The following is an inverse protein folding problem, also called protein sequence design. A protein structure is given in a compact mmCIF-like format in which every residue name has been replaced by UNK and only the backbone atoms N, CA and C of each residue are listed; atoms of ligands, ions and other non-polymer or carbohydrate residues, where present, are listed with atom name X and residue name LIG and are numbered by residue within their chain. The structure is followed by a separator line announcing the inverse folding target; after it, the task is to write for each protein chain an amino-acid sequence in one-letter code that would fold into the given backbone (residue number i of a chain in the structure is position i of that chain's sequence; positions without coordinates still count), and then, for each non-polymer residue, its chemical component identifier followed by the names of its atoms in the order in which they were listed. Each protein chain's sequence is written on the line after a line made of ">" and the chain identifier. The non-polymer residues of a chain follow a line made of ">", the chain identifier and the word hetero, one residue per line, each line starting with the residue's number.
data_IF_655580736390
#
_entry.id   IF_655580736390
#
_cell.length_a   1.000
_cell.length_b   1.000
_cell.length_c   1.000
_cell.angle_alpha   90.00
_cell.angle_beta   90.00
_cell.angle_gamma   90.00
#
_symmetry.space_group_name_H-M   'P 1'
#
loop_
_entity.id
_entity.type
_entity.pdbx_description
1 polymer ?
#
# COMPACT_ATOMS: atom_id res chain seq x y z
N UNK A 1 -13.14 9.18 16.49
CA UNK A 1 -11.81 9.23 15.14
C UNK A 1 -12.53 9.15 13.28
N UNK A 2 -11.61 10.09 12.81
CA UNK A 2 -12.55 10.35 11.18
C UNK A 2 -12.01 8.98 10.51
N UNK A 3 -13.27 9.08 9.71
CA UNK A 3 -13.17 8.02 8.92
C UNK A 3 -12.58 7.62 7.89
N UNK A 4 -11.69 9.23 7.29
CA UNK A 4 -11.45 9.20 5.98
C UNK A 4 -10.49 10.65 6.20
N UNK A 5 -9.14 10.51 5.91
CA UNK A 5 -7.90 11.94 5.35
C UNK A 5 -7.52 11.35 4.08
N UNK A 6 -6.83 12.75 3.30
CA UNK A 6 -5.89 12.52 2.30
C UNK A 6 -4.60 11.12 2.61
N UNK A 7 -4.80 10.69 3.84
CA UNK A 7 -3.59 9.51 4.70
C UNK A 7 -3.98 8.65 4.81
N UNK A 8 -5.09 8.39 5.44
CA UNK A 8 -5.48 7.47 6.25
C UNK A 8 -7.61 7.18 5.81
N UNK A 9 -7.67 5.65 6.04
CA UNK A 9 -9.18 5.19 5.88
C UNK A 9 -8.96 4.24 7.02
N UNK A 10 -10.19 4.45 7.93
CA UNK A 10 -10.25 3.60 9.00
C UNK A 10 -10.63 2.24 8.55
N UNK A 11 -11.13 2.20 7.40
CA UNK A 11 -11.69 0.83 6.76
C UNK A 11 -13.51 0.50 7.59
N UNK A 12 -13.84 -0.53 7.14
CA UNK A 12 -15.07 -0.89 7.46
C UNK A 12 -15.42 -1.77 8.51
N UNK A 13 -14.37 -2.05 9.20
CA UNK A 13 -14.31 -3.29 10.80
C UNK A 13 -14.06 -4.76 10.05
N UNK A 14 -14.29 -5.30 8.52
CA UNK A 14 -14.21 -6.48 7.84
C UNK A 14 -13.28 -6.90 7.73
N UNK A 15 -12.07 -6.92 7.87
CA UNK A 15 -10.51 -7.73 8.20
C UNK A 15 -9.87 -6.43 8.88
N UNK A 16 -9.09 -7.32 9.57
CA UNK A 16 -7.63 -6.87 10.34
C UNK A 16 -6.16 -6.87 9.65
N UNK A 17 -6.62 -6.19 8.25
CA UNK A 17 -5.62 -5.93 7.56
C UNK A 17 -5.61 -4.55 7.12
N UNK A 18 -4.15 -4.16 7.10
CA UNK A 18 -3.74 -2.66 6.99
C UNK A 18 -2.50 -2.15 5.76
N UNK A 19 -3.20 -1.82 4.54
CA UNK A 19 -2.59 -1.50 3.59
C UNK A 19 -1.50 0.15 3.79
N UNK A 20 -0.18 -0.05 3.56
CA UNK A 20 0.56 1.04 4.31
C UNK A 20 1.43 1.67 2.98
N UNK A 21 1.32 2.94 2.25
CA UNK A 21 1.61 3.70 1.43
C UNK A 21 2.52 4.69 1.97
N UNK A 22 2.80 5.54 1.39
CA UNK A 22 4.51 6.49 1.07
C UNK A 22 3.46 7.55 1.79
N UNK A 23 2.89 8.62 0.81
CA UNK A 23 2.63 9.64 1.25
C UNK A 23 1.38 10.28 0.54
N UNK A 24 0.44 11.24 0.44
CA UNK A 24 -0.61 11.29 -0.39
C UNK A 24 -0.38 12.29 -1.48
N UNK A 25 -1.13 12.25 -2.14
CA UNK A 25 -1.23 12.85 -3.45
C UNK A 25 -1.95 13.93 -4.02
N UNK A 26 -2.26 14.61 -5.22
CA UNK A 26 -2.99 15.84 -5.24
C UNK A 26 -4.05 15.06 -5.48
N UNK A 27 -4.64 13.89 -5.96
CA UNK A 27 -5.92 13.53 -5.78
C UNK A 27 -6.44 12.83 -4.68
N UNK A 28 -5.21 12.40 -3.59
CA UNK A 28 -6.06 12.22 -2.19
C UNK A 28 -6.18 13.32 -1.59
N UNK A 29 -5.48 14.64 -2.06
CA UNK A 29 -5.79 15.89 -1.09
C UNK A 29 -7.06 16.20 -1.55
N UNK A 30 -7.54 16.34 -3.19
CA UNK A 30 -9.10 16.69 -3.75
C UNK A 30 -9.96 15.93 -3.18
N UNK A 31 -9.50 14.63 -3.10
CA UNK A 31 -10.91 13.51 -2.74
C UNK A 31 -11.03 13.39 -1.40
N UNK A 32 -9.97 13.89 -0.85
CA UNK A 32 -10.14 14.08 1.13
C UNK A 32 -9.71 12.42 1.68
N UNK A 33 -9.41 11.21 0.96
CA UNK A 33 -9.40 10.16 0.75
C UNK A 33 -7.96 9.81 0.55
N UNK A 34 -7.44 8.81 0.88
CA UNK A 34 -6.46 7.55 0.59
C UNK A 34 -6.00 7.13 -0.61
N UNK A 35 -5.08 7.09 -1.36
CA UNK A 35 -4.90 6.45 -2.29
C UNK A 35 -6.14 6.51 -3.50
N UNK A 36 -6.85 7.54 -3.56
CA UNK A 36 -8.04 8.19 -4.32
C UNK A 36 -7.54 7.87 -6.12
N UNK A 37 -6.52 8.10 -6.43
CA UNK A 37 -6.08 7.75 -7.54
C UNK A 37 -5.71 6.56 -8.53
N UNK A 38 -5.09 6.65 -9.27
CA UNK A 38 -4.34 5.46 -10.20
C UNK A 38 -4.49 4.20 -9.08
N UNK A 39 -2.64 4.26 -8.47
CA UNK A 39 -2.68 3.63 -7.00
C UNK A 39 -3.90 2.90 -6.33
N UNK A 40 -4.77 3.64 -6.43
CA UNK A 40 -5.81 3.09 -5.41
C UNK A 40 -7.06 1.73 -7.00
N UNK A 41 -7.07 2.56 -8.10
CA UNK A 41 -7.58 1.32 -9.11
C UNK A 41 -6.85 0.26 -9.12
N UNK A 42 -5.32 0.11 -8.92
CA UNK A 42 -4.09 -0.80 -8.98
C UNK A 42 -4.84 -1.75 -7.66
N UNK A 43 -4.63 -1.00 -6.57
CA UNK A 43 -5.34 -1.56 -5.38
C UNK A 43 -6.66 -2.36 -5.32
N UNK A 44 -7.36 -1.84 -6.31
CA UNK A 44 -8.87 -2.77 -6.33
C UNK A 44 -8.56 -3.96 -7.44
N UNK A 45 -7.67 -3.71 -8.30
CA UNK A 45 -7.23 -5.03 -8.92
C UNK A 45 -6.68 -6.16 -8.09
N UNK A 46 -5.70 -5.62 -7.58
CA UNK A 46 -5.02 -6.63 -6.20
C UNK A 46 -5.74 -7.21 -4.93
N UNK A 47 -6.87 -6.74 -4.64
CA UNK A 47 -8.12 -7.13 -4.09
C UNK A 47 -8.61 -8.09 -5.15
N UNK A 48 -9.10 -7.83 -5.89
CA UNK A 48 -9.77 -8.84 -6.79
C UNK A 48 -8.84 -10.06 -6.99
N UNK A 49 -7.83 -10.46 -7.28
CA UNK A 49 -7.44 -11.76 -6.95
C UNK A 49 -6.88 -12.33 -5.44
N UNK A 50 -6.77 -11.18 -4.92
CA UNK A 50 -6.48 -11.40 -3.17
C UNK A 50 -7.55 -12.27 -2.60
N UNK A 51 -8.85 -11.34 -2.88
CA UNK A 51 -10.24 -12.06 -2.64
C UNK A 51 -10.62 -13.18 -3.07
N UNK A 52 -10.16 -13.46 -4.06
CA UNK A 52 -10.45 -15.10 -4.96
C UNK A 52 -9.70 -16.10 -4.21
N UNK A 53 -8.51 -15.39 -3.77
CA UNK A 53 -7.19 -16.56 -3.50
C UNK A 53 -7.24 -16.49 -2.07
N UNK A 54 -8.07 -16.01 -1.41
CA UNK A 54 -8.05 -15.92 0.17
C UNK A 54 -9.34 -15.07 0.81
N UNK A 55 -10.37 -15.49 0.49
CA UNK A 55 -11.78 -14.62 0.59
C UNK A 55 -11.93 -14.33 2.30
N UNK A 56 -11.60 -15.38 3.09
CA UNK A 56 -11.09 -14.88 5.05
C UNK A 56 -10.64 -14.37 5.18
N UNK A 57 -9.34 -13.85 4.43
CA UNK A 57 -8.29 -12.73 4.88
C UNK A 57 -8.83 -11.43 3.92
N UNK A 58 -8.83 -11.49 2.82
CA UNK A 58 -9.34 -10.59 2.47
C UNK A 58 -10.83 -10.33 1.46
N UNK A 59 -11.83 -10.43 2.55
CA UNK A 59 -13.83 -10.44 2.50
C UNK A 59 -13.99 -10.04 1.51
N UNK A 60 -13.23 -8.60 1.13
CA UNK A 60 -13.70 -7.14 0.05
C UNK A 60 -13.02 -6.93 -0.97
N UNK A 61 -13.26 -6.56 -2.05
CA UNK A 61 -12.71 -5.84 -3.40
C UNK A 61 -12.53 -4.48 -3.36
N UNK A 62 -13.09 -4.18 -2.28
CA UNK A 62 -13.28 -2.08 -2.33
C UNK A 62 -11.89 -2.00 -1.26
N UNK A 63 -11.25 -1.11 -1.67
CA UNK A 63 -9.72 -0.68 -0.62
C UNK A 63 -10.62 -0.21 0.59
N UNK A 64 -11.51 0.59 0.67
CA UNK A 64 -12.25 1.66 1.32
C UNK A 64 -12.67 0.75 2.44
N UNK A 65 -13.25 -0.57 2.27
CA UNK A 65 -13.65 -1.84 3.59
C UNK A 65 -12.13 -1.80 4.44
N UNK A 66 -11.13 -2.03 4.08
CA UNK A 66 -9.75 -1.96 4.60
C UNK A 66 -9.13 -0.77 5.30
N UNK A 67 -8.42 -1.22 6.42
CA UNK A 67 -7.33 -0.18 7.01
C UNK A 67 -6.23 0.14 6.27
N UNK A 68 -6.19 1.32 5.71
CA UNK A 68 -4.93 2.15 4.96
C UNK A 68 -4.39 3.54 5.83
N UNK A 69 -3.19 3.63 6.09
CA UNK A 69 -2.63 4.76 6.31
C UNK A 69 -1.06 5.00 5.34
N UNK A 70 -0.78 6.19 5.37
CA UNK A 70 0.23 6.35 4.25
C UNK A 70 1.52 6.71 5.66
N UNK A 71 3.13 6.50 5.63
CA UNK A 71 4.38 6.48 5.79
C UNK A 71 4.33 8.00 6.29
N UNK A 72 3.80 8.97 5.86
CA UNK A 72 3.73 10.63 6.16
C UNK A 72 2.14 11.07 5.43
N UNK A 73 1.56 12.10 6.33
CA UNK A 73 -0.23 12.82 5.78
C UNK A 73 0.79 13.64 5.02
N UNK A 74 2.09 14.34 5.16
CA UNK A 74 2.35 15.34 4.57
C UNK A 74 2.32 15.52 2.81
N UNK A 75 1.61 16.17 2.29
CA UNK A 75 1.71 16.49 0.67
C UNK A 75 2.42 17.05 0.01
N UNK A 76 3.26 16.66 -0.85
CA UNK A 76 4.37 17.42 -1.98
C UNK A 76 4.14 17.16 -3.07
N UNK A 77 3.49 18.26 -3.69
CA UNK A 77 3.21 19.24 -5.26
C UNK A 77 4.72 19.16 -5.38
N UNK A 78 5.15 18.28 -6.79
CA UNK A 78 6.60 18.47 -7.21
C UNK A 78 6.68 20.03 -7.89
N UNK A 79 5.26 20.56 -8.37
CA UNK A 79 5.67 22.25 -8.70
C UNK A 79 5.96 23.08 -7.30
N UNK A 80 5.75 22.58 -6.51
CA UNK A 80 6.15 23.49 -5.32
C UNK A 80 7.83 23.03 -4.55
N UNK A 81 7.38 21.56 -4.61
CA UNK A 81 8.57 21.21 -3.84
C UNK A 81 9.76 20.73 -4.35
N UNK A 82 9.95 20.65 -5.51
CA UNK A 82 10.49 19.66 -6.63
C UNK A 82 10.79 18.11 -6.21
N UNK A 83 9.70 17.52 -5.42
CA UNK A 83 9.79 16.28 -5.22
C UNK A 83 8.52 16.17 -5.04
N UNK A 84 8.02 14.62 -5.11
CA UNK A 84 6.44 14.03 -4.94
C UNK A 84 6.14 12.85 -3.91
N UNK A 85 7.65 12.94 -3.09
CA UNK A 85 7.66 12.56 -1.56
C UNK A 85 8.61 13.14 -0.32
N UNK A 86 7.97 13.33 1.20
CA UNK A 86 8.43 13.77 2.10
C UNK A 86 9.79 13.71 2.20
N UNK A 87 10.46 14.08 2.86
CA UNK A 87 11.83 13.81 3.40
C UNK A 87 11.87 12.60 4.23
N UNK A 88 12.63 11.68 4.43
CA UNK A 88 13.07 10.87 5.19
C UNK A 88 12.87 11.37 6.68
N UNK A 89 13.55 12.09 7.03
CA UNK A 89 13.36 12.94 8.06
C UNK A 89 12.15 13.17 8.93
N UNK A 90 11.13 13.44 8.09
CA UNK A 90 9.94 13.99 8.54
C UNK A 90 9.25 12.38 8.63
N UNK A 91 9.50 11.81 8.10
CA UNK A 91 8.66 10.54 8.04
C UNK A 91 9.12 9.49 9.69
N UNK A 92 10.67 9.97 9.88
CA UNK A 92 11.07 9.58 11.23
C UNK A 92 10.75 10.02 12.38
N UNK A 93 10.23 10.92 12.08
CA UNK A 93 10.07 11.81 13.88
C UNK A 93 9.08 11.44 14.53
N UNK A 94 9.27 11.19 15.49
CA UNK A 94 8.06 10.44 16.75
C UNK A 94 7.24 10.46 16.74
N UNK A 95 6.28 11.55 16.25
CA UNK A 95 5.09 11.71 16.40
C UNK A 95 4.25 10.98 15.18
N UNK A 96 5.30 11.27 14.01
CA UNK A 96 4.74 10.73 12.67
C UNK A 96 3.96 9.11 13.07
N UNK A 97 5.09 8.41 13.55
CA UNK A 97 5.75 6.96 13.93
C UNK A 97 4.59 6.71 14.59
N UNK A 98 4.31 7.49 16.20
CA UNK A 98 3.22 6.94 16.98
C UNK A 98 2.06 6.95 16.17
N UNK A 99 1.72 7.98 15.52
CA UNK A 99 0.46 8.54 14.82
C UNK A 99 -0.22 7.18 13.86
N UNK A 100 0.82 6.36 12.85
CA UNK A 100 0.74 5.56 12.14
C UNK A 100 0.73 4.07 12.94
N UNK A 101 1.30 4.08 14.07
CA UNK A 101 0.76 2.90 15.04
C UNK A 101 -0.22 2.86 15.90
N UNK A 102 -1.17 4.03 16.04
CA UNK A 102 -2.10 4.24 16.61
C UNK A 102 -3.48 3.67 15.53
N UNK A 103 -2.99 4.77 14.15
CA UNK A 103 -3.74 4.32 12.89
C UNK A 103 -3.71 2.78 12.53
N UNK A 104 -2.47 1.84 12.95
CA UNK A 104 -3.11 0.26 12.11
C UNK A 104 -2.59 -0.88 13.34
N UNK A 105 -2.94 0.13 14.84
CA UNK A 105 -2.76 -1.29 15.57
C UNK A 105 -3.13 -2.45 16.21
N UNK A 106 -4.41 -2.35 15.48
CA UNK A 106 -5.06 -3.40 15.98
C UNK A 106 -5.34 -3.81 14.36
N UNK A 107 -4.32 -4.04 13.92
CA UNK A 107 -4.14 -5.15 12.84
C UNK A 107 -3.05 -6.15 12.65
N UNK A 108 -3.85 -6.97 11.88
CA UNK A 108 -2.93 -8.34 12.18
C UNK A 108 -2.01 -8.70 10.93
N UNK A 109 -2.46 -8.11 9.98
CA UNK A 109 -1.81 -7.78 8.66
C UNK A 109 -1.55 -6.70 8.23
N UNK A 110 -0.09 -6.35 7.92
CA UNK A 110 0.51 -5.33 7.59
C UNK A 110 0.90 -5.03 6.04
N UNK A 111 0.63 -4.88 5.30
CA UNK A 111 1.37 -4.93 3.88
C UNK A 111 1.74 -3.88 3.40
N UNK A 112 3.45 -3.40 3.75
CA UNK A 112 3.54 -2.00 3.29
C UNK A 112 4.18 -1.80 1.21
N UNK A 113 3.38 -1.50 0.89
CA UNK A 113 3.52 -0.98 -0.16
C UNK A 113 5.00 0.08 -0.98
N UNK A 114 6.14 -0.11 -0.05
CA UNK A 114 7.56 0.65 -0.45
C UNK A 114 8.89 -0.02 -0.14
N UNK A 115 9.25 -1.31 -1.11
CA UNK A 115 9.90 -2.18 -1.23
C UNK A 115 11.50 -1.18 -1.72
N UNK A 116 11.26 0.06 -1.26
CA UNK A 116 12.46 0.49 -1.11
C UNK A 116 13.32 0.85 0.16
N UNK A 117 14.80 0.31 -0.15
CA UNK A 117 15.64 0.44 1.60
C UNK A 117 15.23 1.35 2.00
N UNK A 118 15.47 2.48 2.01
CA UNK A 118 14.82 4.09 2.57
C UNK A 118 13.99 4.27 3.37
N UNK A 119 12.86 3.25 3.36
CA UNK A 119 12.06 2.69 4.16
C UNK A 119 12.26 1.80 5.77
N UNK A 120 13.10 0.94 5.09
CA UNK A 120 13.20 -0.06 6.28
C UNK A 120 13.48 0.34 7.48
N UNK A 121 14.12 0.88 7.80
CA UNK A 121 14.17 1.70 9.20
C UNK A 121 12.99 2.13 10.08
N UNK A 122 12.20 2.80 9.32
CA UNK A 122 11.11 2.84 10.03
C UNK A 122 9.95 2.00 9.97
N UNK A 123 10.33 0.96 9.31
CA UNK A 123 9.48 -0.02 8.95
C UNK A 123 9.61 -0.98 10.06
N UNK A 124 10.77 -1.42 10.19
CA UNK A 124 11.17 -2.44 11.30
C UNK A 124 11.09 -1.59 12.78
N UNK A 125 11.03 -0.71 12.75
CA UNK A 125 10.94 0.26 14.44
C UNK A 125 8.82 -0.03 14.18
N UNK A 126 8.08 0.30 13.14
CA UNK A 126 6.67 0.01 13.90
C UNK A 126 6.24 -1.73 13.52
N UNK A 127 7.33 -2.20 13.31
CA UNK A 127 6.78 -3.82 13.00
C UNK A 127 7.46 -3.98 14.73
N UNK A 128 8.36 -3.89 15.04
CA UNK A 128 9.03 -4.53 16.45
C UNK A 128 7.71 -3.85 17.39
N UNK A 129 7.05 -2.23 17.03
CA UNK A 129 6.06 -2.03 17.99
C UNK A 129 4.80 -2.55 17.97
N UNK A 130 4.70 -2.97 16.95
CA UNK A 130 3.43 -3.53 16.49
C UNK A 130 3.21 -5.37 17.01
N UNK A 131 4.65 -5.71 16.48
CA UNK A 131 4.02 -7.28 16.32
C UNK A 131 2.78 -7.60 15.50
N UNK A 132 2.80 -7.54 14.32
CA UNK A 132 1.83 -8.25 13.47
C UNK A 132 1.79 -9.24 13.08
N UNK A 133 0.77 -10.37 12.86
CA UNK A 133 1.06 -11.58 13.07
C UNK A 133 1.78 -11.77 11.35
N UNK A 134 1.93 -10.83 10.61
CA UNK A 134 2.20 -10.76 9.39
C UNK A 134 2.33 -9.33 8.69
N UNK A 135 3.44 -9.20 8.77
CA UNK A 135 4.39 -7.66 7.66
C UNK A 135 5.11 -7.91 6.55
N UNK A 136 4.13 -7.38 5.37
CA UNK A 136 4.71 -7.72 4.26
C UNK A 136 5.64 -6.16 3.69
N UNK A 137 6.13 -6.29 2.96
CA UNK A 137 6.59 -5.55 2.23
C UNK A 137 6.72 -5.70 0.71
N UNK A 138 5.74 -4.91 -0.09
CA UNK A 138 5.64 -4.95 -1.41
C UNK A 138 6.02 -3.88 -2.43
N UNK A 139 5.81 -3.91 -3.71
CA UNK A 139 6.36 -2.53 -4.36
C UNK A 139 5.72 -1.79 -4.30
N UNK A 140 5.24 -0.84 -4.93
CA UNK A 140 4.68 0.60 -5.24
C UNK A 140 3.64 0.12 -6.11
N UNK A 141 2.46 0.58 -6.01
CA UNK A 141 1.52 0.27 -7.08
C UNK A 141 1.36 1.17 -7.97
N UNK A 142 2.24 1.86 -8.09
CA UNK A 142 2.03 3.15 -9.12
C UNK A 142 2.65 2.70 -10.13
N UNK A 143 1.86 2.95 -11.68
CA UNK A 143 2.47 2.30 -13.24
C UNK A 143 4.11 2.14 -12.93
N UNK A 144 5.02 3.34 -12.74
CA UNK A 144 6.67 3.44 -12.67
C UNK A 144 7.13 2.26 -12.18
N UNK A 145 6.37 2.00 -10.57
CA UNK A 145 6.92 0.85 -9.83
C UNK A 145 6.42 -0.26 -10.38
N UNK A 146 4.97 -0.91 -10.31
CA UNK A 146 4.97 -1.96 -11.59
C UNK A 146 5.15 -2.32 -12.82
N UNK A 147 5.63 -1.20 -13.44
CA UNK A 147 6.05 -1.16 -15.21
C UNK A 147 7.77 -1.70 -15.33
N UNK A 148 8.41 -1.28 -14.41
CA UNK A 148 9.40 -1.16 -14.13
C UNK A 148 10.27 -2.41 -13.75
N UNK A 149 9.72 -2.91 -12.80
CA UNK A 149 10.11 -4.13 -11.74
C UNK A 149 8.85 -5.58 -12.10
N UNK A 150 8.17 -5.62 -13.11
CA UNK A 150 7.65 -6.69 -13.48
C UNK A 150 7.57 -7.11 -14.66
N UNK A 151 8.31 -8.21 -15.47
CA UNK A 151 9.00 -8.19 -16.55
C UNK A 151 7.75 -9.11 -17.23
N UNK A 152 7.66 -10.36 -16.10
CA UNK A 152 7.44 -11.58 -16.22
C UNK A 152 5.56 -11.50 -15.70
N UNK A 153 4.80 -12.36 -16.29
CA UNK A 153 3.10 -12.97 -16.03
C UNK A 153 3.77 -13.90 -14.99
N UNK A 154 2.75 -14.39 -13.84
CA UNK A 154 2.66 -15.47 -12.81
C UNK A 154 3.55 -16.87 -13.26
N UNK A 155 3.25 -17.28 -14.72
CA UNK A 155 3.34 -18.45 -15.52
C UNK A 155 4.73 -18.02 -15.63
N UNK A 156 5.55 -16.83 -15.71
CA UNK A 156 7.08 -16.79 -16.54
C UNK A 156 7.18 -15.83 -17.61
N UNK A 157 5.85 -15.92 -18.30
CA UNK A 157 5.74 -15.35 -19.64
C UNK A 157 6.44 -13.91 -19.93
N UNK A 158 7.48 -13.26 -21.09
CA UNK A 158 7.57 -12.16 -20.89
C UNK A 158 6.63 -11.10 -21.40
N UNK A 159 6.04 -9.73 -20.54
CA UNK A 159 4.96 -8.65 -20.94
C UNK A 159 5.42 -8.14 -21.71
N UNK A 160 4.91 -8.35 -23.32
CA UNK A 160 5.47 -7.05 -23.72
C UNK A 160 4.40 -5.63 -24.24
N UNK A 161 5.71 -4.67 -24.41
CA UNK A 161 5.02 -3.33 -23.96
C UNK A 161 3.55 -2.56 -24.89
N UNK A 162 3.19 -2.23 -24.35
CA UNK A 162 1.25 -2.05 -24.88
C UNK A 162 0.12 -3.29 -24.98
N UNK A 163 0.99 -4.34 -24.79
CA UNK A 163 -0.44 -5.45 -24.29
C UNK A 163 -1.56 -4.61 -23.37
N UNK A 164 -2.69 -5.34 -24.04
CA UNK A 164 -4.06 -5.10 -22.76
C UNK A 164 -3.47 -5.89 -21.85
N UNK A 165 -4.44 -5.82 -20.66
CA UNK A 165 -4.26 -6.30 -19.43
C UNK A 165 -2.87 -6.34 -18.73
N UNK A 166 -2.14 -6.16 -19.57
CA UNK A 166 -0.74 -6.23 -18.63
C UNK A 166 -0.60 -5.75 -16.99
N UNK A 167 -1.14 -4.36 -16.64
CA UNK A 167 -1.36 -4.08 -15.63
C UNK A 167 -2.03 -4.92 -14.79
N UNK A 168 -3.11 -5.60 -15.24
CA UNK A 168 -3.66 -7.06 -14.19
C UNK A 168 -2.50 -7.85 -14.16
N UNK A 169 -2.04 -8.36 -15.02
CA UNK A 169 -0.95 -9.59 -15.15
C UNK A 169 0.01 -9.50 -14.03
N UNK A 170 1.06 -8.36 -14.30
CA UNK A 170 2.05 -7.49 -13.19
C UNK A 170 1.18 -7.47 -11.76
N UNK A 171 -0.18 -6.98 -11.33
CA UNK A 171 -0.88 -7.08 -10.01
C UNK A 171 -1.42 -8.62 -9.87
N UNK A 172 -1.47 -9.52 -10.58
CA UNK A 172 -1.79 -10.56 -10.24
C UNK A 172 -0.20 -11.70 -9.61
N UNK A 173 1.14 -11.03 -10.21
CA UNK A 173 2.18 -11.43 -10.19
C UNK A 173 2.26 -11.15 -8.67
N UNK A 174 2.08 -9.55 -8.04
CA UNK A 174 2.47 -9.21 -6.64
C UNK A 174 1.28 -9.87 -5.42
N UNK A 175 0.28 -10.37 -5.98
CA UNK A 175 -1.21 -11.24 -5.38
C UNK A 175 -0.51 -12.86 -4.80
N UNK A 176 0.34 -12.88 -5.92
CA UNK A 176 0.81 -14.13 -5.59
C UNK A 176 1.88 -13.79 -4.70
N UNK A 177 2.70 -13.15 -4.59
CA UNK A 177 4.24 -12.93 -3.33
C UNK A 177 3.29 -12.97 -2.29
N UNK A 178 2.36 -12.14 -1.92
CA UNK A 178 1.77 -11.77 -0.99
C UNK A 178 0.78 -12.82 -0.40
N UNK A 179 0.41 -13.81 -1.33
CA UNK A 179 -0.32 -15.24 -0.52
C UNK A 179 1.28 -15.97 -0.23
N UNK A 180 2.21 -15.68 -1.05
CA UNK A 180 3.39 -17.04 -0.42
C UNK A 180 3.57 -16.78 0.76
N UNK A 181 4.00 -14.84 1.12
CA UNK A 181 4.42 -14.47 2.46
C UNK A 181 3.65 -15.04 3.91
N UNK A 182 2.10 -15.00 3.77
CA UNK A 182 0.80 -15.11 4.48
C UNK A 182 1.13 -16.80 4.84
N UNK A 183 1.73 -17.36 4.07
CA UNK A 183 1.72 -19.26 3.98
C UNK A 183 2.77 -19.28 5.19
N UNK A 184 3.59 -18.51 4.99
CA UNK A 184 5.01 -18.48 5.97
C UNK A 184 4.64 -18.17 7.54
#
# INVERSE_FOLDING_TARGET
>A
MIRYSSSYCKGNGIAKVAFVFICPGQEEKKEGKPVAGQTGKNLEILLSFLNKSLPNVFPSTNRYDYRISNLSDEIWPKRKNGRTIPLISSIRKKENIDRIIQEIGDCEIIIFFSKNKTYNKVIKKIKRKLKPKHAIQSRHLGFQSINRGIRCDKSGNELVRGDKGNTSKRLEVIAEKIKKELKK
#
